data_IF_132067432472
#
_entry.id   IF_132067432472
#
_cell.length_a   1.000
_cell.length_b   1.000
_cell.length_c   1.000
_cell.angle_alpha   90.00
_cell.angle_beta   90.00
_cell.angle_gamma   90.00
#
_symmetry.space_group_name_H-M   'P 1'
#
loop_
_entity.id
_entity.type
_entity.pdbx_description
1 polymer ?
#
# COMPACT_ATOMS: atom_id res chain seq x y z
N UNK A 1 -21.06 -1.40 35.66
CA UNK A 1 -20.95 -2.37 35.57
C UNK A 1 -19.92 -2.97 34.50
N UNK A 2 -18.13 -2.69 34.85
CA UNK A 2 -17.49 -3.27 33.84
C UNK A 2 -17.65 -4.53 33.38
N UNK A 3 -17.87 -4.89 32.20
CA UNK A 3 -18.11 -5.83 31.52
C UNK A 3 -17.02 -6.21 30.77
N UNK A 4 -16.26 -7.52 30.65
CA UNK A 4 -15.44 -8.27 30.33
C UNK A 4 -15.48 -8.15 28.97
N UNK A 5 -14.49 -8.08 29.02
CA UNK A 5 -13.30 -7.30 27.01
C UNK A 5 -13.93 -7.89 26.74
N UNK A 6 -14.14 -9.38 26.43
CA UNK A 6 -15.00 -10.69 25.44
C UNK A 6 -16.05 -10.33 25.48
N UNK A 7 -17.05 -10.23 26.11
CA UNK A 7 -18.54 -9.96 26.80
C UNK A 7 -18.67 -8.27 24.62
N UNK A 8 -17.90 -7.42 25.25
CA UNK A 8 -17.91 -5.99 24.25
C UNK A 8 -17.39 -6.39 22.97
N UNK A 9 -16.36 -7.32 22.91
CA UNK A 9 -15.57 -7.64 21.39
C UNK A 9 -16.61 -8.34 20.90
N UNK A 10 -16.91 -9.38 21.30
CA UNK A 10 -17.86 -10.62 20.35
C UNK A 10 -19.11 -10.37 20.54
N UNK A 11 -19.86 -9.16 21.11
CA UNK A 11 -21.14 -8.86 21.05
C UNK A 11 -21.38 -8.08 19.23
N UNK A 12 -22.11 -8.49 18.50
CA UNK A 12 -22.56 -7.88 17.07
C UNK A 12 -23.13 -6.71 17.32
N UNK A 13 -23.56 -6.77 18.34
CA UNK A 13 -24.69 -5.29 18.46
C UNK A 13 -24.02 -4.07 19.09
N UNK A 14 -22.93 -4.07 19.26
CA UNK A 14 -21.73 -3.32 20.09
C UNK A 14 -20.69 -2.22 19.00
N UNK A 15 -20.62 -1.46 19.07
CA UNK A 15 -20.20 -0.38 17.64
C UNK A 15 -18.42 -0.87 18.23
N UNK A 16 -18.08 -1.21 18.93
CA UNK A 16 -16.82 -1.66 18.98
C UNK A 16 -16.38 -3.22 18.71
N UNK A 17 -17.04 -3.90 18.62
CA UNK A 17 -17.01 -5.51 18.36
C UNK A 17 -16.20 -5.48 16.53
N UNK A 18 -15.00 -6.72 17.29
CA UNK A 18 -14.18 -6.76 15.97
C UNK A 18 -13.33 -5.75 15.79
N UNK A 19 -13.31 -4.78 16.78
CA UNK A 19 -12.82 -3.44 15.77
C UNK A 19 -11.25 -3.30 16.35
N UNK A 20 -10.71 -1.92 16.43
CA UNK A 20 -9.72 -1.65 16.62
C UNK A 20 -9.34 -1.37 18.33
N UNK A 21 -8.07 -1.74 19.22
CA UNK A 21 -8.01 -1.23 20.07
C UNK A 21 -8.27 0.16 21.00
N UNK A 22 -8.52 0.80 19.69
CA UNK A 22 -9.57 2.36 20.25
C UNK A 22 -10.82 2.52 20.43
N UNK A 23 -11.24 1.20 19.47
CA UNK A 23 -12.84 1.20 19.86
C UNK A 23 -13.10 0.17 21.08
N UNK A 24 -12.48 -0.47 21.28
CA UNK A 24 -12.81 -1.42 22.50
C UNK A 24 -12.16 -0.70 24.16
N UNK A 25 -11.29 0.51 23.92
CA UNK A 25 -11.04 1.71 24.55
C UNK A 25 -12.47 2.54 25.02
N UNK A 26 -12.98 3.15 23.74
CA UNK A 26 -14.03 3.89 23.87
C UNK A 26 -15.40 3.23 24.53
N UNK A 27 -15.10 1.99 23.96
CA UNK A 27 -16.49 1.68 24.77
C UNK A 27 -16.14 0.88 26.17
N UNK A 28 -15.29 0.71 26.79
CA UNK A 28 -14.68 -0.06 28.06
C UNK A 28 -14.60 0.70 28.88
N UNK A 29 -13.94 2.10 28.37
CA UNK A 29 -12.55 2.84 29.28
C UNK A 29 -11.76 1.98 29.66
N UNK A 30 -11.18 1.30 30.03
CA UNK A 30 -10.30 0.22 30.64
C UNK A 30 -8.79 0.32 30.19
N UNK A 31 -7.59 0.24 30.80
CA UNK A 31 -6.73 0.59 30.23
C UNK A 31 -5.73 -0.18 29.18
N UNK A 32 -5.42 1.02 28.28
CA UNK A 32 -5.00 0.83 27.33
C UNK A 32 -4.32 -0.77 26.90
N UNK A 33 -3.13 -0.92 28.47
CA UNK A 33 -2.22 -1.84 28.23
C UNK A 33 -3.12 -3.45 28.30
N UNK A 34 -3.96 -3.30 28.99
CA UNK A 34 -5.04 -4.26 29.17
C UNK A 34 -5.67 -4.60 28.08
N UNK A 35 -6.11 -4.18 27.32
CA UNK A 35 -7.17 -3.88 26.08
C UNK A 35 -6.43 -4.38 24.96
N UNK A 36 -4.76 -4.02 24.79
CA UNK A 36 -3.80 -4.37 24.16
C UNK A 36 -3.47 -5.96 24.26
N UNK A 37 -3.19 -6.03 24.84
CA UNK A 37 -3.08 -7.58 25.71
C UNK A 37 -3.86 -8.57 25.24
N UNK A 38 -5.19 -8.13 26.08
CA UNK A 38 -6.54 -8.99 25.30
C UNK A 38 -6.38 -9.12 24.02
N UNK A 39 -6.23 -8.23 22.88
CA UNK A 39 -6.71 -8.15 21.56
C UNK A 39 -5.50 -9.04 21.15
N UNK A 40 -3.75 -8.75 21.54
CA UNK A 40 -3.29 -9.51 21.68
C UNK A 40 -2.90 -10.73 21.05
N UNK A 41 -4.21 -11.44 22.60
CA UNK A 41 -4.61 -13.20 22.27
C UNK A 41 -5.42 -13.40 21.84
N UNK A 42 -6.30 -12.68 21.31
CA UNK A 42 -7.50 -13.01 19.97
C UNK A 42 -6.88 -13.19 18.94
N UNK A 43 -7.16 -14.75 18.32
CA UNK A 43 -7.09 -14.98 17.01
C UNK A 43 -7.78 -14.28 15.90
N UNK A 44 -9.10 -13.61 16.41
CA UNK A 44 -9.54 -12.85 14.86
C UNK A 44 -8.89 -11.26 14.60
N UNK A 45 -8.76 -10.76 15.62
CA UNK A 45 -7.83 -9.76 15.93
C UNK A 45 -6.64 -9.97 15.19
N UNK A 46 -5.41 -10.89 15.54
CA UNK A 46 -3.89 -11.09 15.07
C UNK A 46 -4.15 -11.55 13.72
N UNK A 47 -5.28 -12.24 13.35
CA UNK A 47 -5.12 -13.00 11.78
C UNK A 47 -5.40 -11.53 10.73
N UNK A 48 -6.45 -10.80 11.44
CA UNK A 48 -6.70 -9.28 10.50
C UNK A 48 -6.14 -8.73 10.57
N UNK A 49 -5.12 -8.18 11.86
CA UNK A 49 -4.33 -7.13 11.84
C UNK A 49 -2.49 -6.91 10.65
N UNK A 50 -2.57 -5.37 9.98
CA UNK A 50 -1.70 -5.71 8.96
C UNK A 50 -0.24 -5.34 9.78
N UNK A 51 0.26 -6.66 9.73
CA UNK A 51 1.55 -6.45 9.90
C UNK A 51 2.44 -5.20 9.48
N UNK A 52 2.34 -4.50 9.67
CA UNK A 52 2.89 -2.94 8.78
C UNK A 52 5.01 -3.37 9.40
N UNK A 53 5.84 -3.49 8.87
CA UNK A 53 7.06 -3.77 9.20
C UNK A 53 7.54 -2.16 8.18
N UNK A 54 8.10 -1.40 8.64
CA UNK A 54 9.01 -0.26 7.82
C UNK A 54 10.42 -0.36 7.60
N UNK A 55 10.71 -0.86 6.94
CA UNK A 55 11.52 -0.88 5.88
C UNK A 55 12.57 0.12 5.43
N UNK A 56 13.45 0.53 5.96
CA UNK A 56 14.46 1.74 5.09
C UNK A 56 14.58 1.66 4.08
N UNK A 57 14.09 2.79 3.25
CA UNK A 57 14.06 3.05 1.84
C UNK A 57 14.88 4.19 1.64
N UNK A 58 15.50 3.98 0.37
CA UNK A 58 16.53 5.22 -0.25
C UNK A 58 15.48 5.99 -0.39
N UNK A 59 15.89 7.60 -0.07
CA UNK A 59 15.46 8.90 -0.39
C UNK A 59 15.99 9.22 -2.00
N UNK A 60 14.93 9.07 -3.07
CA UNK A 60 15.40 9.98 -3.96
C UNK A 60 15.61 11.57 -4.00
N UNK A 61 16.22 11.66 -4.10
CA UNK A 61 17.43 13.32 -4.15
C UNK A 61 17.55 13.52 -5.47
N UNK A 62 17.00 15.17 -6.00
CA UNK A 62 17.19 15.00 -7.08
C UNK A 62 17.14 16.86 -7.36
N UNK A 63 18.54 17.60 -7.70
CA UNK A 63 19.06 19.06 -6.91
C UNK A 63 18.03 19.75 -7.87
N UNK A 64 18.17 19.73 -9.73
CA UNK A 64 17.69 20.40 -10.37
C UNK A 64 16.81 19.48 -11.19
N UNK A 65 16.05 20.25 -12.33
CA UNK A 65 15.22 20.00 -13.64
C UNK A 65 16.28 19.26 -14.47
N UNK A 66 15.97 18.08 -15.02
CA UNK A 66 16.23 17.22 -16.16
C UNK A 66 17.63 17.08 -15.69
N UNK A 67 18.06 16.63 -14.05
CA UNK A 67 18.86 16.01 -13.91
C UNK A 67 18.86 14.67 -13.40
N UNK A 68 18.04 14.12 -12.81
CA UNK A 68 17.72 12.70 -12.64
C UNK A 68 16.58 12.34 -13.12
N UNK A 69 16.35 11.00 -13.98
CA UNK A 69 15.20 10.59 -15.02
C UNK A 69 14.99 9.12 -14.30
N UNK A 70 13.81 8.92 -14.16
CA UNK A 70 13.25 7.94 -13.63
C UNK A 70 12.41 6.85 -14.94
N UNK A 71 12.44 6.12 -14.98
CA UNK A 71 12.31 4.82 -16.10
C UNK A 71 11.94 3.52 -16.06
N UNK A 72 10.44 3.38 -16.71
CA UNK A 72 9.63 2.02 -15.96
C UNK A 72 9.04 1.58 -17.61
N UNK A 73 9.25 0.53 -17.68
CA UNK A 73 8.72 -0.02 -18.36
C UNK A 73 7.02 -0.91 -18.12
N UNK A 74 5.84 -0.32 -18.41
CA UNK A 74 4.65 -1.41 -18.46
C UNK A 74 4.55 -2.44 -19.65
N UNK A 75 3.88 -3.95 -19.39
CA UNK A 75 4.19 -4.88 -20.46
C UNK A 75 2.97 -5.11 -20.75
N UNK A 76 2.30 -4.81 -22.16
CA UNK A 76 1.06 -5.03 -22.73
C UNK A 76 0.84 -6.04 -23.79
N UNK A 77 1.70 -6.88 -23.99
CA UNK A 77 2.22 -7.68 -24.84
C UNK A 77 1.05 -8.73 -25.04
N UNK A 78 0.08 -8.98 -24.24
CA UNK A 78 -0.96 -9.61 -24.45
C UNK A 78 -1.91 -8.87 -25.53
N UNK A 79 -2.04 -7.41 -24.87
CA UNK A 79 -2.94 -7.04 -26.15
C UNK A 79 -2.10 -6.62 -27.40
N UNK A 80 -1.34 -6.59 -28.05
CA UNK A 80 -0.50 -6.68 -29.13
C UNK A 80 -0.69 -5.97 -30.65
N UNK A 81 -2.21 -7.45 -30.57
CA UNK A 81 -3.33 -7.26 -31.39
C UNK A 81 -4.02 -6.32 -31.94
N UNK A 82 -4.52 -6.01 -30.62
CA UNK A 82 -5.71 -5.13 -30.43
C UNK A 82 -4.98 -3.66 -30.12
N UNK A 83 -3.71 -3.33 -30.47
CA UNK A 83 -3.27 -2.37 -29.89
C UNK A 83 -1.77 -1.93 -30.77
N UNK A 84 -1.91 -2.00 -32.39
CA UNK A 84 -1.33 -1.63 -33.30
C UNK A 84 0.19 -2.13 -33.49
N UNK A 85 0.09 -3.51 -32.77
CA UNK A 85 1.88 -4.18 -32.79
C UNK A 85 2.32 -3.80 -31.59
N UNK A 86 1.52 -2.78 -30.90
CA UNK A 86 2.62 -1.96 -29.61
C UNK A 86 2.35 -3.42 -28.54
N UNK A 87 3.34 -3.51 -27.82
CA UNK A 87 3.75 -4.26 -26.69
C UNK A 87 4.08 -3.95 -25.28
N UNK A 88 4.76 -2.54 -25.16
CA UNK A 88 4.87 -1.86 -23.79
C UNK A 88 4.62 -0.33 -23.85
N UNK A 89 4.82 0.16 -22.63
CA UNK A 89 4.51 1.54 -22.73
C UNK A 89 5.94 1.82 -21.72
N UNK A 90 6.78 2.72 -22.40
CA UNK A 90 7.74 3.24 -21.87
C UNK A 90 7.49 4.14 -20.80
N UNK A 91 7.44 4.44 -19.69
CA UNK A 91 6.97 5.73 -18.50
C UNK A 91 8.49 6.36 -18.29
N UNK A 92 8.70 7.78 -18.75
CA UNK A 92 9.85 8.25 -18.34
C UNK A 92 9.77 9.83 -17.43
N UNK A 93 9.87 9.93 -16.22
CA UNK A 93 9.24 11.20 -15.65
C UNK A 93 11.11 11.84 -14.94
N UNK A 94 11.09 13.03 -15.06
CA UNK A 94 11.83 13.40 -14.23
C UNK A 94 11.30 13.91 -12.56
N UNK A 95 12.28 13.77 -11.90
CA UNK A 95 12.39 13.33 -10.74
C UNK A 95 12.06 14.48 -9.92
N UNK A 96 12.61 15.48 -10.71
CA UNK A 96 12.44 17.18 -9.64
C UNK A 96 11.10 17.81 -10.25
N UNK A 97 11.09 18.05 -11.64
CA UNK A 97 9.84 18.88 -12.44
C UNK A 97 8.21 17.74 -11.88
N UNK A 98 8.31 16.59 -11.98
CA UNK A 98 7.45 15.34 -11.95
C UNK A 98 6.69 15.23 -13.44
N UNK A 99 7.49 16.52 -14.19
CA UNK A 99 7.42 16.00 -15.97
C UNK A 99 6.99 14.52 -16.10
N UNK A 100 6.28 13.99 -16.71
CA UNK A 100 5.83 12.74 -17.37
C UNK A 100 5.96 12.54 -18.46
N UNK A 101 6.67 11.29 -19.56
CA UNK A 101 6.26 11.07 -20.85
C UNK A 101 5.61 9.42 -20.90
N UNK A 102 4.70 8.93 -21.59
CA UNK A 102 4.40 7.79 -21.81
C UNK A 102 4.61 7.95 -23.22
N UNK A 103 5.42 6.21 -23.88
CA UNK A 103 5.98 6.30 -24.96
C UNK A 103 5.55 4.73 -25.21
N UNK A 104 4.39 4.42 -26.08
CA UNK A 104 4.31 3.37 -26.62
C UNK A 104 5.26 2.43 -27.46
N UNK A 105 5.88 1.56 -27.15
CA UNK A 105 6.77 0.77 -28.31
C UNK A 105 6.76 -1.04 -28.33
N UNK A 106 6.73 -1.09 -29.77
CA UNK A 106 6.46 -2.33 -30.01
C UNK A 106 7.63 -3.79 -29.62
N UNK A 107 8.63 -3.61 -29.46
CA UNK A 107 9.52 -4.38 -28.21
C UNK A 107 10.31 -3.37 -27.43
N UNK A 108 11.26 -4.42 -26.89
CA UNK A 108 12.20 -3.73 -25.83
C UNK A 108 13.57 -4.04 -26.29
N UNK A 109 13.74 -4.32 -27.85
CA UNK A 109 14.85 -4.42 -28.26
C UNK A 109 15.28 -3.10 -28.37
N UNK A 110 16.51 -2.75 -27.70
CA UNK A 110 17.22 -1.46 -27.66
C UNK A 110 18.12 -1.10 -29.03
N UNK A 111 17.56 -1.33 -30.43
CA UNK A 111 18.21 -1.12 -31.97
C UNK A 111 17.50 0.08 -31.67
N UNK A 112 18.95 0.86 -32.00
CA UNK A 112 18.52 2.59 -32.60
C UNK A 112 18.10 2.70 -33.41
N UNK A 113 17.25 3.66 -33.27
CA UNK A 113 16.54 4.57 -34.27
C UNK A 113 17.36 5.81 -34.57
N UNK A 114 18.05 6.12 -35.90
CA UNK A 114 18.37 6.79 -36.30
C UNK A 114 16.87 8.20 -36.73
#
# INVERSE_FOLDING_TARGET
MHGNLGDVYHEPADPASYGSAWKLWDATGEKKEKITHYLEDEDAYTLRKPARRRFPRNVTYADNIDESWQTDLTDFQSLKKDNDGFSYILCVIDVFSKYGWAVPIKDKSGSFYH
#
